data_IF_009797472475
#
_entry.id   IF_009797472475
#
_cell.length_a   1.000
_cell.length_b   1.000
_cell.length_c   1.000
_cell.angle_alpha   90.00
_cell.angle_beta   90.00
_cell.angle_gamma   90.00
#
_symmetry.space_group_name_H-M   'P 1'
#
loop_
_entity.id
_entity.type
_entity.pdbx_description
1 polymer ?
#
# COMPACT_ATOMS: atom_id res chain seq x y z
N UNK A 1 -7.63 20.31 8.25
CA UNK A 1 -7.80 20.07 9.65
C UNK A 1 -6.81 18.85 9.32
N UNK A 2 -6.33 18.26 11.32
CA UNK A 2 -5.67 16.91 11.07
C UNK A 2 -6.59 15.95 10.91
N UNK A 3 -6.15 15.17 9.93
CA UNK A 3 -7.12 14.24 9.64
C UNK A 3 -7.29 12.98 10.33
N UNK A 4 -8.45 13.02 11.04
CA UNK A 4 -9.34 12.32 12.20
C UNK A 4 -8.49 10.50 11.58
N UNK A 5 -7.80 9.71 12.72
CA UNK A 5 -7.24 8.30 12.41
C UNK A 5 -8.37 7.92 12.47
N UNK A 6 -8.82 6.46 11.69
CA UNK A 6 -9.63 5.80 11.42
C UNK A 6 -9.27 4.60 12.77
N UNK A 7 -10.40 4.23 13.76
CA UNK A 7 -10.56 3.58 14.54
C UNK A 7 -10.34 1.70 14.17
N UNK A 8 -9.54 0.68 15.34
CA UNK A 8 -8.81 -0.14 14.61
C UNK A 8 -10.15 -1.24 13.81
N UNK A 9 -11.15 -0.90 14.12
CA UNK A 9 -12.33 -1.76 13.34
C UNK A 9 -12.77 -1.08 11.77
N UNK A 10 -12.57 0.34 11.81
CA UNK A 10 -12.83 0.83 10.57
C UNK A 10 -11.96 0.46 9.75
N UNK A 11 -10.47 0.62 9.90
CA UNK A 11 -9.54 0.31 9.80
C UNK A 11 -9.87 -1.25 8.77
N UNK A 12 -10.07 -2.21 10.45
CA UNK A 12 -10.32 -3.56 9.31
C UNK A 12 -11.14 -3.75 8.06
N UNK A 13 -12.40 -2.88 8.15
CA UNK A 13 -13.22 -3.13 7.48
C UNK A 13 -12.81 -2.07 5.90
N UNK A 14 -12.07 -0.90 6.20
CA UNK A 14 -10.90 -0.35 5.20
C UNK A 14 -10.41 -1.95 4.48
N UNK A 15 -9.24 -2.09 5.54
CA UNK A 15 -8.67 -3.15 4.79
C UNK A 15 -9.46 -4.47 3.95
N UNK A 16 -10.81 -4.76 4.44
CA UNK A 16 -11.70 -5.66 3.31
C UNK A 16 -12.48 -4.84 2.29
N UNK A 17 -11.33 -3.46 1.76
CA UNK A 17 -12.44 -2.96 0.58
C UNK A 17 -13.82 -1.99 1.23
N UNK A 18 -14.28 -2.13 2.47
CA UNK A 18 -14.96 -1.24 2.94
C UNK A 18 -14.61 0.54 2.76
N UNK A 19 -15.62 1.20 2.77
CA UNK A 19 -15.71 2.35 2.48
C UNK A 19 -15.33 3.20 3.77
N UNK A 20 -14.19 4.05 3.97
CA UNK A 20 -14.65 5.20 5.38
C UNK A 20 -15.71 6.11 5.20
N UNK A 21 -16.03 6.81 5.76
CA UNK A 21 -16.82 8.12 6.42
C UNK A 21 -15.59 9.40 5.49
N UNK A 22 -16.74 9.98 5.12
CA UNK A 22 -15.99 11.19 4.54
C UNK A 22 -15.17 12.30 5.14
N UNK A 23 -15.14 12.57 6.15
CA UNK A 23 -13.90 12.77 7.32
C UNK A 23 -12.75 12.09 7.18
N UNK A 24 -12.77 11.39 6.49
CA UNK A 24 -11.48 10.26 6.39
C UNK A 24 -10.95 10.44 4.86
N UNK A 25 -11.05 10.97 4.18
CA UNK A 25 -11.04 10.96 2.98
C UNK A 25 -9.48 11.63 2.43
N UNK A 26 -8.75 12.28 3.58
CA UNK A 26 -7.68 13.19 3.21
C UNK A 26 -6.50 12.07 4.12
N UNK A 27 -6.68 10.95 5.37
CA UNK A 27 -6.36 9.97 5.46
C UNK A 27 -6.52 8.89 4.79
N UNK A 28 -7.53 8.57 3.88
CA UNK A 28 -7.29 7.63 2.75
C UNK A 28 -6.32 8.18 1.85
N UNK A 29 -6.24 9.34 1.44
CA UNK A 29 -4.98 9.78 0.21
C UNK A 29 -4.15 9.65 0.55
N UNK A 30 -3.60 10.15 2.40
CA UNK A 30 -2.57 9.79 2.61
C UNK A 30 -1.68 8.46 2.82
N UNK A 31 -2.47 8.03 2.94
CA UNK A 31 -2.87 6.16 2.82
C UNK A 31 -1.89 6.18 1.92
N UNK A 32 -3.22 6.28 0.33
CA UNK A 32 -2.82 5.52 -0.64
C UNK A 32 -1.17 6.05 -1.15
N UNK A 33 -1.15 7.56 -0.96
CA UNK A 33 0.07 8.22 -1.41
C UNK A 33 1.37 8.60 -0.53
N UNK A 34 1.06 8.28 0.35
CA UNK A 34 2.86 9.06 1.80
C UNK A 34 3.57 7.93 1.34
N UNK A 35 4.39 8.47 2.39
CA UNK A 35 5.33 7.75 2.58
C UNK A 35 4.96 5.91 3.17
N UNK A 36 5.81 5.10 2.26
CA UNK A 36 5.59 3.22 3.17
C UNK A 36 4.22 3.07 2.77
N UNK A 37 3.50 3.95 1.84
CA UNK A 37 2.34 3.55 1.10
C UNK A 37 2.59 1.61 0.31
N UNK A 38 3.49 1.68 -0.02
CA UNK A 38 3.61 0.10 -0.18
C UNK A 38 3.46 -0.69 0.39
N UNK A 39 4.28 -0.87 1.70
CA UNK A 39 4.16 -1.65 2.96
C UNK A 39 2.54 -1.35 3.24
N UNK A 40 2.11 -0.53 3.63
CA UNK A 40 0.87 0.03 3.87
C UNK A 40 -0.33 -1.03 3.29
N UNK A 41 0.07 -1.13 1.98
CA UNK A 41 -0.92 -2.03 1.17
C UNK A 41 -0.31 -3.48 1.02
N UNK A 42 0.84 -3.89 1.10
CA UNK A 42 1.00 -4.91 1.22
C UNK A 42 0.53 -5.59 2.79
N UNK A 43 0.86 -5.03 4.09
CA UNK A 43 -0.11 -5.14 5.01
C UNK A 43 -1.73 -5.54 5.14
N UNK A 44 -2.34 -4.93 4.51
CA UNK A 44 -3.49 -5.33 4.15
C UNK A 44 -3.52 -6.69 2.96
N UNK A 45 -3.20 -6.54 1.96
CA UNK A 45 -2.75 -7.74 1.58
C UNK A 45 -3.08 -9.42 2.23
N UNK A 46 -1.90 -8.56 3.14
CA UNK A 46 -1.82 -10.25 4.70
C UNK A 46 -2.58 -10.00 5.40
N UNK A 47 -3.21 -8.83 5.88
CA UNK A 47 -4.91 -9.53 6.57
C UNK A 47 -5.73 -10.01 5.82
N UNK A 48 -5.57 -9.64 4.59
CA UNK A 48 -6.64 -10.35 3.46
C UNK A 48 -6.66 -11.79 3.59
N UNK A 49 -5.18 -11.78 2.83
CA UNK A 49 -4.99 -13.21 2.81
C UNK A 49 -4.28 -14.60 4.28
N UNK A 50 -4.79 -13.56 5.78
CA UNK A 50 -4.42 -13.91 6.50
C UNK A 50 -5.41 -15.14 7.08
N UNK A 51 -6.69 -15.44 7.05
CA UNK A 51 -7.79 -16.22 7.22
C UNK A 51 -7.58 -17.66 6.14
N UNK A 52 -7.34 -17.07 5.24
CA UNK A 52 -6.80 -18.16 4.11
C UNK A 52 -5.80 -19.14 4.35
N UNK A 53 -4.86 -18.57 5.02
CA UNK A 53 -3.57 -19.34 5.44
C UNK A 53 -3.97 -19.65 6.69
N UNK A 54 -4.20 -19.11 7.61
CA UNK A 54 -5.32 -19.96 8.94
C UNK A 54 -5.32 -21.43 8.49
N UNK A 55 -6.93 -21.05 7.68
CA UNK A 55 -7.47 -22.16 7.49
C UNK A 55 -6.39 -23.53 6.55
N UNK A 56 -6.14 -22.68 5.96
CA UNK A 56 -4.78 -23.78 4.96
C UNK A 56 -3.75 -24.32 5.86
N UNK A 57 -3.37 -24.26 7.36
CA UNK A 57 -2.66 -24.46 7.97
C UNK A 57 -3.59 -25.54 8.96
N UNK A 58 -4.70 -25.03 8.83
CA UNK A 58 -5.50 -25.75 10.54
C UNK A 58 -6.65 -27.20 10.03
N UNK A 59 -7.12 -26.68 8.92
CA UNK A 59 -8.49 -27.73 8.24
C UNK A 59 -7.92 -28.74 7.76
N UNK A 60 -6.87 -28.87 6.43
CA UNK A 60 -6.78 -30.28 5.78
C UNK A 60 -6.38 -31.32 6.52
N UNK A 61 -6.03 -32.57 6.49
CA UNK A 61 -5.80 -33.35 7.16
C UNK A 61 -4.87 -34.37 6.37
N UNK A 62 -3.64 -33.40 6.01
CA UNK A 62 -2.22 -33.39 5.71
C UNK A 62 -1.08 -33.35 6.62
N UNK A 63 -0.01 -34.09 5.86
CA UNK A 63 1.23 -33.64 7.09
C UNK A 63 1.30 -32.12 6.88
N UNK A 64 2.14 -31.32 8.29
CA UNK A 64 2.36 -30.02 8.14
C UNK A 64 2.98 -29.52 7.04
N UNK A 65 3.99 -30.25 6.62
CA UNK A 65 5.27 -29.68 5.28
C UNK A 65 4.21 -29.17 4.19
N UNK A 66 3.37 -30.30 3.75
CA UNK A 66 2.00 -29.70 2.74
C UNK A 66 1.74 -28.82 3.21
N UNK A 67 0.77 -28.16 4.08
CA UNK A 67 0.09 -27.13 4.36
C UNK A 67 0.94 -25.72 4.65
N UNK A 68 2.39 -26.00 5.05
CA UNK A 68 3.51 -25.22 4.92
C UNK A 68 3.73 -24.69 3.88
N UNK A 69 4.14 -25.50 2.42
CA UNK A 69 4.45 -25.49 1.21
C UNK A 69 3.08 -24.63 -0.19
N UNK A 70 1.89 -25.12 0.49
CA UNK A 70 0.76 -24.78 -0.28
C UNK A 70 0.26 -23.20 0.33
N UNK A 71 0.44 -22.94 1.87
CA UNK A 71 0.27 -21.90 2.59
C UNK A 71 1.62 -20.83 1.94
N UNK A 72 2.41 -21.00 1.81
CA UNK A 72 3.58 -20.29 0.91
C UNK A 72 3.56 -20.43 -0.50
N UNK A 73 3.01 -21.07 -0.95
CA UNK A 73 2.86 -20.96 -2.43
C UNK A 73 1.63 -20.19 -2.82
N UNK A 74 0.54 -19.66 -2.15
CA UNK A 74 -0.45 -19.08 -1.74
C UNK A 74 -0.27 -17.75 -1.47
N UNK A 75 0.66 -17.23 -0.34
CA UNK A 75 1.73 -16.16 -0.39
C UNK A 75 1.99 -15.60 -1.36
N UNK A 76 3.09 -16.76 -1.71
CA UNK A 76 3.85 -15.82 -3.46
C UNK A 76 2.71 -15.23 -4.19
N UNK A 77 1.72 -15.96 -4.77
CA UNK A 77 0.92 -16.02 -5.99
C UNK A 77 0.31 -14.79 -5.60
N UNK A 78 -0.39 -14.74 -4.00
CA UNK A 78 -1.30 -13.69 -3.48
C UNK A 78 -0.62 -12.25 -3.30
N UNK A 79 0.41 -12.16 -2.89
CA UNK A 79 1.92 -11.20 -2.68
C UNK A 79 2.06 -10.90 -4.36
N UNK A 80 2.26 -11.41 -5.30
CA UNK A 80 2.79 -10.88 -6.74
C UNK A 80 0.98 -10.32 -7.31
N UNK A 81 -0.20 -10.75 -6.99
CA UNK A 81 -0.96 -9.88 -7.39
C UNK A 81 -1.33 -8.67 -6.77
N UNK A 82 -1.21 -8.26 -5.31
CA UNK A 82 -0.90 -7.32 -4.34
C UNK A 82 -0.32 -6.26 -4.83
N UNK A 83 1.05 -6.96 -5.60
CA UNK A 83 2.26 -5.97 -6.15
C UNK A 83 1.35 -5.77 -7.52
N UNK A 84 0.93 -6.40 -8.04
CA UNK A 84 1.09 -5.97 -9.90
C UNK A 84 -0.32 -5.07 -9.66
N UNK A 85 -1.33 -4.85 -8.66
CA UNK A 85 -2.16 -4.60 -8.81
C UNK A 85 -2.51 -3.24 -7.76
N UNK A 86 -1.57 -3.10 -7.07
CA UNK A 86 -1.18 -2.23 -6.41
C UNK A 86 -2.04 -1.13 -6.62
N UNK A 87 -1.34 -0.26 -7.68
CA UNK A 87 -1.69 1.10 -8.39
C UNK A 87 -3.41 1.05 -8.22
N UNK A 88 -3.95 0.36 -8.58
CA UNK A 88 -4.96 0.36 -9.56
C UNK A 88 -6.31 0.29 -7.81
N UNK A 89 -5.79 -0.78 -7.24
CA UNK A 89 -6.57 -0.99 -5.81
C UNK A 89 -6.02 0.71 -5.39
N UNK A 90 -4.94 1.18 -4.80
CA UNK A 90 -5.22 2.35 -4.34
C UNK A 90 -5.57 3.97 -4.90
N UNK A 91 -6.02 3.64 -5.97
CA UNK A 91 -6.83 4.27 -7.26
C UNK A 91 -8.03 4.60 -6.39
N UNK A 92 -8.72 3.49 -6.44
CA UNK A 92 -10.25 3.01 -6.40
C UNK A 92 -10.55 2.72 -4.96
N UNK A 93 -9.66 2.88 -4.27
CA UNK A 93 -9.89 3.58 -2.66
C UNK A 93 -10.14 5.39 -3.07
N UNK A 94 -9.23 5.45 -3.12
CA UNK A 94 -9.23 7.27 -3.24
C UNK A 94 -10.23 7.65 -4.18
N UNK A 95 -10.79 7.38 -4.93
CA UNK A 95 -12.49 7.57 -5.55
C UNK A 95 -13.38 7.04 -5.05
N UNK A 96 -13.56 5.83 -3.78
CA UNK A 96 -14.36 5.29 -3.02
C UNK A 96 -14.20 6.66 -2.00
N UNK A 97 -13.31 7.05 -1.86
CA UNK A 97 -13.22 7.90 -0.49
C UNK A 97 -13.74 9.37 -0.95
N UNK A 98 -13.81 9.83 -2.52
CA UNK A 98 -14.29 10.94 -3.10
C UNK A 98 -13.41 12.03 -3.88
N UNK A 99 -12.49 11.33 -3.77
CA UNK A 99 -10.87 12.19 -4.92
C UNK A 99 -11.28 11.74 -5.74
N UNK A 100 -11.11 12.56 -7.09
CA UNK A 100 -10.79 12.13 -8.61
C UNK A 100 -10.09 11.11 -8.84
N UNK A 101 -10.69 10.32 -10.22
CA UNK A 101 -9.88 9.58 -10.19
C UNK A 101 -8.53 10.08 -11.56
N UNK A 102 -7.45 9.40 -11.16
CA UNK A 102 -5.94 10.03 -11.38
C UNK A 102 -4.96 10.84 -9.87
N UNK A 103 -6.16 10.46 -9.17
CA UNK A 103 -5.62 12.14 -7.88
C UNK A 103 -4.02 11.28 -7.38
N UNK A 104 -3.86 9.91 -7.05
CA UNK A 104 -3.11 8.88 -6.54
C UNK A 104 -2.17 8.97 -7.54
N UNK A 105 -1.92 8.98 -8.90
CA UNK A 105 -0.98 8.92 -9.54
C UNK A 105 -0.08 10.10 -9.55
N UNK A 106 -0.66 11.51 -9.79
CA UNK A 106 -0.74 12.50 -9.61
C UNK A 106 0.01 12.81 -8.50
N UNK A 107 -0.22 12.91 -7.23
CA UNK A 107 0.17 13.57 -5.83
C UNK A 107 1.65 12.15 -5.99
N UNK A 108 1.56 11.22 -6.40
CA UNK A 108 3.14 10.54 -6.93
C UNK A 108 3.90 10.64 -7.58
N UNK A 109 3.26 11.18 -8.67
CA UNK A 109 4.28 11.75 -9.96
C UNK A 109 4.86 13.02 -9.24
N UNK A 110 3.90 13.78 -8.54
CA UNK A 110 4.61 15.13 -8.30
C UNK A 110 5.31 15.12 -6.88
N UNK A 111 5.42 13.87 -6.23
CA UNK A 111 6.75 13.58 -5.07
C UNK A 111 8.12 13.15 -5.73
N UNK A 112 7.98 12.04 -6.81
CA UNK A 112 8.94 11.85 -7.45
C UNK A 112 9.64 12.88 -8.24
N UNK A 113 8.86 13.86 -8.62
CA UNK A 113 9.73 14.83 -9.30
C UNK A 113 9.87 15.74 -8.31
N UNK A 114 9.30 16.19 -7.24
CA UNK A 114 9.73 17.07 -6.25
C UNK A 114 11.57 15.94 -5.57
N UNK A 115 11.28 14.32 -5.55
CA UNK A 115 12.68 14.29 -5.35
C UNK A 115 14.31 14.37 -6.27
N UNK A 116 13.18 14.40 -7.32
CA UNK A 116 14.26 14.45 -8.62
C UNK A 116 15.26 15.76 -8.39
N UNK A 117 14.47 16.37 -7.86
CA UNK A 117 14.84 17.67 -8.66
C UNK A 117 15.84 18.26 -7.19
N UNK A 118 15.25 17.47 -5.86
CA UNK A 118 16.00 18.00 -4.96
C UNK A 118 17.21 16.84 -5.09
N UNK A 119 17.64 15.81 -5.58
CA UNK A 119 18.59 15.18 -6.02
C UNK A 119 19.54 15.55 -6.97
N UNK A 120 18.97 16.53 -7.95
CA UNK A 120 19.83 17.31 -9.15
C UNK A 120 20.40 18.59 -8.29
N UNK A 121 19.40 19.06 -7.46
CA UNK A 121 19.99 20.48 -6.82
C UNK A 121 21.54 19.48 -5.95
N UNK A 122 21.41 18.86 -5.40
CA UNK A 122 22.34 18.24 -3.88
C UNK A 122 23.89 17.74 -5.15
N UNK A 123 23.62 17.34 -6.00
CA UNK A 123 24.69 17.00 -7.39
C UNK A 123 25.25 18.31 -7.68
N UNK A 124 24.34 19.40 -7.99
CA UNK A 124 25.07 20.58 -8.65
C UNK A 124 25.95 21.35 -7.48
N UNK A 125 25.25 21.44 -5.88
CA UNK A 125 26.02 21.97 -4.53
C UNK A 125 27.51 21.46 -4.54
N UNK A 126 28.01 20.13 -4.85
CA UNK A 126 29.02 18.92 -4.33
C UNK A 126 30.18 18.71 -5.57
N UNK A 127 29.58 19.60 -6.69
CA UNK A 127 30.45 19.18 -8.01
C UNK A 127 31.15 20.33 -8.57
N UNK A 128 31.80 21.27 -7.84
CA UNK A 128 32.59 22.61 -8.24
C UNK A 128 33.25 22.78 -7.22
N UNK A 129 34.74 22.40 -7.58
CA UNK A 129 35.49 22.75 -7.03
C UNK A 129 36.66 21.84 -6.51
N UNK A 130 37.69 20.91 -7.93
CA UNK A 130 38.79 20.48 -7.40
C UNK A 130 39.29 20.23 -9.22
N UNK A 131 39.54 21.58 -9.85
CA UNK A 131 40.59 21.64 -10.57
C UNK A 131 40.93 22.96 -11.53
N UNK A 132 42.02 23.20 -9.84
CA UNK A 132 43.21 24.02 -10.33
C UNK A 132 44.61 23.14 -10.10
#
# INVERSE_FOLDING_TARGET
MPAGRPNPAQWLWYAYGGGLPPHLSDWVLADTTGPGWVVRHLVRALVQLAPVLVLCLIVPPVPLGIRVTAAVGGLVIGGMFAVAYMTETTEHRAVKAGWAPGTTARVRGERVERERVERRARYRSGGAGSFD
#
